data_IF_984186117875
#
_entry.id   IF_984186117875
#
_cell.length_a   1.000
_cell.length_b   1.000
_cell.length_c   1.000
_cell.angle_alpha   90.00
_cell.angle_beta   90.00
_cell.angle_gamma   90.00
#
_symmetry.space_group_name_H-M   'P 1'
#
loop_
_entity.id
_entity.type
_entity.pdbx_description
1 polymer ?
2 polymer ?
3 water ?
#
# COMPACT_ATOMS: atom_id res chain seq x y z
N UNK A 29 -16.84 -10.22 -6.15
CA UNK A 29 -17.29 -10.48 -4.78
C UNK A 29 -16.17 -10.20 -3.79
N UNK A 30 -15.15 -11.05 -3.80
CA UNK A 30 -14.04 -10.89 -2.86
C UNK A 30 -13.51 -9.47 -2.86
N UNK A 31 -13.30 -8.91 -4.04
CA UNK A 31 -12.78 -7.54 -4.15
C UNK A 31 -13.60 -6.56 -3.32
N UNK A 32 -14.92 -6.75 -3.30
CA UNK A 32 -15.81 -5.78 -2.66
C UNK A 32 -15.81 -5.89 -1.13
N UNK A 33 -15.17 -6.94 -0.61
CA UNK A 33 -15.15 -7.17 0.83
C UNK A 33 -14.07 -6.37 1.55
N UNK A 34 -13.12 -5.83 0.80
CA UNK A 34 -12.11 -4.95 1.36
C UNK A 34 -12.69 -3.54 1.40
N UNK A 35 -13.30 -3.20 2.52
CA UNK A 35 -14.07 -1.96 2.60
C UNK A 35 -13.19 -0.72 2.43
N UNK A 36 -12.01 -0.74 3.04
CA UNK A 36 -11.07 0.38 2.91
C UNK A 36 -10.79 0.64 1.43
N UNK A 37 -10.45 -0.42 0.72
CA UNK A 37 -10.11 -0.26 -0.71
C UNK A 37 -11.30 0.23 -1.55
N UNK A 38 -12.48 -0.33 -1.31
CA UNK A 38 -13.67 0.08 -2.05
C UNK A 38 -14.00 1.54 -1.76
N UNK A 39 -13.85 1.94 -0.50
CA UNK A 39 -14.13 3.32 -0.11
C UNK A 39 -13.23 4.29 -0.91
N UNK A 40 -11.96 3.96 -1.01
CA UNK A 40 -11.02 4.79 -1.75
C UNK A 40 -11.39 4.89 -3.22
N UNK A 41 -11.67 3.74 -3.82
CA UNK A 41 -11.98 3.71 -5.24
C UNK A 41 -13.29 4.49 -5.52
N UNK A 42 -14.31 4.28 -4.71
CA UNK A 42 -15.57 4.99 -4.88
C UNK A 42 -15.38 6.49 -4.71
N UNK A 43 -14.50 6.88 -3.79
CA UNK A 43 -14.33 8.30 -3.49
C UNK A 43 -13.73 9.07 -4.65
N UNK A 44 -12.76 8.47 -5.34
CA UNK A 44 -11.93 9.22 -6.28
C UNK A 44 -12.01 8.81 -7.74
N UNK A 45 -12.80 7.77 -8.04
CA UNK A 45 -12.86 7.31 -9.43
C UNK A 45 -13.34 8.37 -10.42
N UNK A 46 -14.33 9.17 -10.03
CA UNK A 46 -14.87 10.18 -10.95
C UNK A 46 -13.88 11.31 -11.15
N UNK A 47 -13.22 11.76 -10.08
CA UNK A 47 -12.25 12.85 -10.26
C UNK A 47 -11.02 12.43 -11.07
N UNK A 48 -10.71 11.14 -11.09
CA UNK A 48 -9.62 10.66 -11.91
C UNK A 48 -9.92 10.63 -13.40
N UNK A 49 -11.20 10.54 -13.75
CA UNK A 49 -11.56 10.31 -15.15
C UNK A 49 -11.02 11.37 -16.12
N UNK A 50 -11.26 12.67 -15.87
CA UNK A 50 -10.80 13.63 -16.89
C UNK A 50 -9.28 13.69 -17.03
N UNK A 51 -8.57 13.43 -15.95
CA UNK A 51 -7.12 13.42 -16.01
C UNK A 51 -6.64 12.21 -16.84
N UNK A 52 -7.22 11.05 -16.57
CA UNK A 52 -6.93 9.87 -17.36
C UNK A 52 -7.27 10.12 -18.83
N UNK A 53 -8.40 10.75 -19.11
CA UNK A 53 -8.80 11.05 -20.49
C UNK A 53 -7.72 11.91 -21.16
N UNK A 54 -7.26 12.93 -20.44
CA UNK A 54 -6.26 13.86 -21.01
C UNK A 54 -4.96 13.13 -21.35
N UNK A 55 -4.68 12.05 -20.64
CA UNK A 55 -3.46 11.28 -20.84
C UNK A 55 -3.68 10.04 -21.71
N UNK A 56 -4.88 9.90 -22.28
CA UNK A 56 -5.24 8.72 -23.06
C UNK A 56 -4.95 7.42 -22.29
N UNK A 57 -5.48 7.38 -21.06
CA UNK A 57 -5.33 6.22 -20.17
C UNK A 57 -6.68 5.73 -19.67
N UNK A 58 -6.83 4.41 -19.50
CA UNK A 58 -7.96 3.91 -18.72
C UNK A 58 -7.90 4.50 -17.30
N UNK A 59 -9.03 4.91 -16.77
CA UNK A 59 -9.03 5.56 -15.48
C UNK A 59 -8.41 4.69 -14.37
N UNK A 60 -8.63 3.38 -14.46
CA UNK A 60 -8.07 2.46 -13.46
C UNK A 60 -6.55 2.48 -13.42
N UNK A 61 -5.91 2.87 -14.51
CA UNK A 61 -4.45 2.93 -14.50
C UNK A 61 -3.98 4.05 -13.56
N UNK A 62 -4.61 5.20 -13.68
CA UNK A 62 -4.30 6.35 -12.84
C UNK A 62 -4.73 6.13 -11.39
N UNK A 63 -5.97 5.64 -11.21
CA UNK A 63 -6.50 5.41 -9.88
C UNK A 63 -5.73 4.28 -9.19
N UNK A 64 -5.34 3.27 -9.97
CA UNK A 64 -4.51 2.18 -9.47
C UNK A 64 -3.17 2.67 -8.97
N UNK A 65 -2.54 3.58 -9.71
CA UNK A 65 -1.29 4.17 -9.25
C UNK A 65 -1.52 4.90 -7.93
N UNK A 66 -2.59 5.67 -7.82
CA UNK A 66 -2.86 6.34 -6.54
C UNK A 66 -3.07 5.33 -5.42
N UNK A 67 -3.77 4.23 -5.69
CA UNK A 67 -3.99 3.19 -4.67
C UNK A 67 -2.67 2.60 -4.17
N UNK A 68 -1.75 2.36 -5.10
CA UNK A 68 -0.40 1.88 -4.79
C UNK A 68 0.37 2.88 -3.92
N UNK A 69 0.36 4.14 -4.31
CA UNK A 69 1.20 5.12 -3.62
C UNK A 69 0.65 5.50 -2.25
N UNK A 70 -0.67 5.49 -2.13
CA UNK A 70 -1.36 5.97 -0.92
C UNK A 70 -1.92 4.90 -0.01
N UNK A 71 -1.68 3.63 -0.36
CA UNK A 71 -2.24 2.51 0.38
C UNK A 71 -3.77 2.70 0.49
N UNK A 72 -4.37 2.86 -0.67
CA UNK A 72 -5.80 3.09 -0.80
C UNK A 72 -6.24 4.21 0.15
N UNK A 73 -5.47 5.28 0.14
CA UNK A 73 -5.83 6.49 0.85
C UNK A 73 -5.56 6.46 2.34
N UNK A 74 -4.90 5.41 2.83
CA UNK A 74 -4.64 5.28 4.27
C UNK A 74 -3.28 5.79 4.73
N UNK A 75 -2.36 6.04 3.79
CA UNK A 75 -1.05 6.54 4.17
C UNK A 75 -1.08 7.98 4.63
N UNK A 76 -0.13 8.35 5.48
CA UNK A 76 -0.06 9.69 6.04
C UNK A 76 0.16 10.79 4.99
N UNK A 77 1.03 10.54 4.03
CA UNK A 77 1.32 11.54 3.01
C UNK A 77 0.05 11.90 2.24
N UNK A 78 -0.80 10.91 2.02
CA UNK A 78 -2.07 11.16 1.36
C UNK A 78 -3.04 11.87 2.31
N UNK A 79 -3.23 11.31 3.50
CA UNK A 79 -4.19 11.86 4.44
C UNK A 79 -3.87 13.30 4.85
N UNK A 80 -2.61 13.54 5.18
CA UNK A 80 -2.20 14.82 5.75
C UNK A 80 -1.73 15.82 4.72
N UNK A 81 -1.13 15.33 3.63
CA UNK A 81 -0.53 16.24 2.64
C UNK A 81 -1.26 16.23 1.29
N UNK A 82 -2.34 15.46 1.21
CA UNK A 82 -3.10 15.29 -0.03
C UNK A 82 -2.23 14.85 -1.20
N UNK A 83 -1.13 14.15 -0.90
CA UNK A 83 -0.21 13.75 -1.95
C UNK A 83 -0.44 12.28 -2.24
N UNK A 84 -1.38 12.01 -3.13
CA UNK A 84 -1.83 10.63 -3.40
C UNK A 84 -0.94 9.91 -4.41
N UNK A 85 0.12 10.57 -4.89
CA UNK A 85 1.06 9.95 -5.82
C UNK A 85 2.47 9.92 -5.25
N UNK A 86 2.55 10.22 -3.94
CA UNK A 86 3.81 10.30 -3.21
C UNK A 86 4.92 10.98 -4.01
N UNK A 87 4.58 12.12 -4.60
CA UNK A 87 5.51 12.91 -5.39
C UNK A 87 6.57 13.51 -4.51
N UNK A 88 7.81 13.33 -4.92
CA UNK A 88 8.93 14.04 -4.33
C UNK A 88 8.80 15.53 -4.63
N UNK A 89 9.21 16.34 -3.65
CA UNK A 89 9.28 17.78 -3.85
C UNK A 89 10.63 18.13 -4.49
N UNK A 90 10.65 19.16 -5.34
CA UNK A 90 9.50 19.99 -5.72
C UNK A 90 8.69 19.36 -6.84
N UNK A 91 7.36 19.58 -6.80
CA UNK A 91 6.47 19.07 -7.83
C UNK A 91 5.57 20.22 -8.27
N UNK A 92 5.16 20.22 -9.55
CA UNK A 92 4.23 21.27 -9.99
C UNK A 92 2.97 21.27 -9.13
N UNK A 93 2.46 22.47 -8.88
CA UNK A 93 1.23 22.69 -8.13
C UNK A 93 1.36 22.47 -6.63
N UNK A 94 2.55 22.14 -6.14
CA UNK A 94 2.66 21.93 -4.69
C UNK A 94 2.42 23.25 -3.91
N UNK A 95 1.92 23.09 -2.68
CA UNK A 95 1.70 24.24 -1.80
C UNK A 95 2.72 24.24 -0.65
N UNK A 96 3.58 23.23 -0.64
CA UNK A 96 4.61 23.10 0.38
C UNK A 96 5.33 21.78 0.22
N UNK A 97 6.22 21.48 1.15
CA UNK A 97 7.02 20.25 1.13
C UNK A 97 7.44 19.87 2.54
N UNK A 98 7.63 18.57 2.77
CA UNK A 98 7.96 18.04 4.09
C UNK A 98 8.76 16.74 3.94
N UNK A 99 9.71 16.50 4.84
CA UNK A 99 10.42 15.22 4.82
C UNK A 99 9.48 14.14 5.35
N UNK A 100 9.49 12.94 4.73
CA UNK A 100 8.69 11.86 5.32
C UNK A 100 9.48 11.09 6.37
N UNK A 105 16.84 13.26 3.72
CA UNK A 105 17.38 13.31 2.38
C UNK A 105 16.38 13.88 1.37
N UNK A 106 15.15 13.35 1.37
CA UNK A 106 14.17 13.68 0.34
C UNK A 106 12.87 14.24 0.93
N UNK A 107 12.39 15.33 0.35
CA UNK A 107 11.13 15.89 0.79
C UNK A 107 10.02 15.42 -0.13
N UNK A 108 8.81 15.34 0.41
CA UNK A 108 7.63 15.06 -0.40
C UNK A 108 6.73 16.29 -0.45
N UNK A 109 6.04 16.41 -1.57
CA UNK A 109 5.20 17.57 -1.82
C UNK A 109 3.91 17.54 -1.02
N UNK A 110 3.38 18.73 -0.76
CA UNK A 110 2.02 18.90 -0.21
C UNK A 110 1.15 19.52 -1.30
N UNK A 111 -0.11 19.13 -1.36
CA UNK A 111 -1.08 19.67 -2.31
C UNK A 111 -2.39 20.11 -1.64
N UNK A 112 -3.21 20.82 -2.40
CA UNK A 112 -4.53 21.25 -1.92
C UNK A 112 -5.56 20.12 -1.89
N UNK A 113 -5.33 19.07 -2.68
CA UNK A 113 -6.34 18.04 -2.87
C UNK A 113 -5.79 16.86 -3.67
N UNK A 114 -6.49 15.74 -3.62
CA UNK A 114 -6.21 14.58 -4.46
C UNK A 114 -6.07 15.06 -5.91
N UNK A 115 -7.04 15.85 -6.36
CA UNK A 115 -7.09 16.28 -7.74
C UNK A 115 -5.80 17.00 -8.13
N UNK A 116 -5.34 17.92 -7.27
CA UNK A 116 -4.10 18.64 -7.56
C UNK A 116 -2.91 17.69 -7.59
N UNK A 117 -2.88 16.69 -6.72
CA UNK A 117 -1.77 15.75 -6.75
C UNK A 117 -1.76 14.96 -8.05
N UNK A 118 -2.95 14.64 -8.56
CA UNK A 118 -3.09 13.92 -9.82
C UNK A 118 -2.65 14.81 -10.99
N UNK A 119 -3.04 16.08 -10.95
CA UNK A 119 -2.62 17.03 -11.97
C UNK A 119 -1.10 17.25 -11.95
N UNK A 120 -0.51 17.16 -10.76
CA UNK A 120 0.92 17.28 -10.62
C UNK A 120 1.62 16.11 -11.28
N UNK A 121 1.15 14.90 -10.99
CA UNK A 121 1.62 13.70 -11.66
C UNK A 121 1.52 13.85 -13.18
N UNK A 122 0.38 14.33 -13.67
CA UNK A 122 0.17 14.52 -15.09
C UNK A 122 1.16 15.52 -15.68
N UNK A 123 1.41 16.61 -14.95
CA UNK A 123 2.35 17.65 -15.39
C UNK A 123 3.76 17.09 -15.56
N UNK A 124 4.23 16.33 -14.58
CA UNK A 124 5.60 15.84 -14.59
C UNK A 124 5.80 14.58 -15.43
N UNK A 125 4.82 13.68 -15.45
CA UNK A 125 5.02 12.34 -16.00
C UNK A 125 4.01 11.97 -17.09
N UNK A 126 3.09 12.87 -17.38
CA UNK A 126 1.99 12.58 -18.27
C UNK A 126 2.46 12.28 -19.67
N UNK A 127 3.34 13.11 -20.20
CA UNK A 127 3.76 12.95 -21.57
C UNK A 127 4.46 11.60 -21.70
N UNK A 128 5.19 11.22 -20.66
CA UNK A 128 5.89 9.94 -20.66
C UNK A 128 4.98 8.71 -20.62
N UNK A 129 3.85 8.80 -19.93
CA UNK A 129 2.96 7.64 -19.81
C UNK A 129 1.74 7.69 -20.73
N UNK A 130 1.59 8.77 -21.49
CA UNK A 130 0.34 8.91 -22.23
C UNK A 130 0.16 7.80 -23.28
N UNK A 131 -1.07 7.33 -23.37
CA UNK A 131 -1.45 6.30 -24.31
C UNK A 131 -1.01 4.90 -23.94
N UNK A 132 -0.38 4.74 -22.77
CA UNK A 132 0.09 3.43 -22.35
C UNK A 132 -1.05 2.76 -21.60
N UNK A 133 -2.01 2.22 -22.36
CA UNK A 133 -3.28 1.78 -21.79
C UNK A 133 -3.19 0.41 -21.14
N UNK A 134 -2.42 -0.49 -21.75
CA UNK A 134 -2.19 -1.80 -21.15
C UNK A 134 -1.49 -1.59 -19.81
N UNK A 135 -2.00 -2.25 -18.74
CA UNK A 135 -1.43 -2.03 -17.41
C UNK A 135 0.07 -2.32 -17.29
N UNK A 136 0.56 -3.37 -17.95
CA UNK A 136 1.99 -3.66 -17.94
C UNK A 136 2.79 -2.58 -18.66
N UNK A 137 2.31 -2.17 -19.83
CA UNK A 137 2.96 -1.10 -20.58
C UNK A 137 2.98 0.18 -19.76
N UNK A 138 1.89 0.46 -19.06
CA UNK A 138 1.82 1.63 -18.21
C UNK A 138 2.92 1.59 -17.12
N UNK A 139 3.03 0.47 -16.42
CA UNK A 139 4.01 0.36 -15.35
C UNK A 139 5.42 0.49 -15.92
N UNK A 140 5.65 -0.12 -17.08
CA UNK A 140 6.97 -0.03 -17.70
C UNK A 140 7.32 1.41 -18.11
N UNK A 141 6.33 2.16 -18.57
CA UNK A 141 6.56 3.56 -18.94
C UNK A 141 6.85 4.39 -17.69
N UNK A 142 6.22 4.03 -16.59
CA UNK A 142 6.43 4.69 -15.31
C UNK A 142 7.90 4.60 -14.93
N UNK A 143 8.46 3.41 -15.07
CA UNK A 143 9.88 3.21 -14.79
C UNK A 143 10.79 3.95 -15.77
N UNK A 144 10.46 3.91 -17.05
CA UNK A 144 11.27 4.60 -18.05
C UNK A 144 11.33 6.11 -17.79
N UNK A 145 10.22 6.66 -17.29
CA UNK A 145 10.10 8.08 -17.05
C UNK A 145 10.88 8.55 -15.83
N UNK A 146 11.33 7.59 -15.01
CA UNK A 146 12.00 7.92 -13.76
C UNK A 146 11.06 8.20 -12.59
N UNK A 147 9.76 7.98 -12.76
CA UNK A 147 8.83 8.10 -11.64
C UNK A 147 9.28 7.21 -10.49
N UNK A 148 9.53 5.93 -10.81
CA UNK A 148 10.17 5.00 -9.88
C UNK A 148 11.30 4.36 -10.67
N UNK A 149 12.35 3.94 -9.99
CA UNK A 149 13.44 3.26 -10.66
C UNK A 149 13.10 1.79 -10.90
N UNK A 150 12.27 1.25 -10.01
CA UNK A 150 11.69 -0.07 -10.19
C UNK A 150 12.72 -1.13 -10.45
N UNK A 151 13.86 -1.02 -9.78
CA UNK A 151 15.00 -1.88 -10.07
C UNK A 151 16.27 -1.27 -9.49
N UNK A 156 9.41 -10.49 -2.49
CA UNK A 156 8.15 -10.93 -3.08
C UNK A 156 8.35 -11.67 -4.38
N UNK A 157 7.24 -12.16 -4.95
CA UNK A 157 7.29 -12.93 -6.20
C UNK A 157 7.43 -12.04 -7.44
N UNK A 158 6.40 -11.27 -7.72
CA UNK A 158 6.35 -10.52 -8.99
C UNK A 158 7.20 -9.25 -8.97
N UNK A 159 7.63 -8.85 -10.17
CA UNK A 159 8.39 -7.63 -10.33
C UNK A 159 7.51 -6.41 -10.25
N UNK A 160 8.10 -5.24 -10.41
CA UNK A 160 7.39 -3.99 -10.22
C UNK A 160 6.17 -3.90 -11.12
N UNK A 161 6.33 -4.21 -12.41
CA UNK A 161 5.26 -3.98 -13.37
C UNK A 161 4.06 -4.88 -13.12
N UNK A 162 4.31 -6.16 -12.86
CA UNK A 162 3.23 -7.11 -12.66
C UNK A 162 2.47 -6.77 -11.37
N UNK A 163 3.22 -6.33 -10.35
CA UNK A 163 2.61 -5.97 -9.07
C UNK A 163 1.66 -4.77 -9.26
N UNK A 164 2.12 -3.73 -9.96
CA UNK A 164 1.29 -2.56 -10.18
C UNK A 164 0.12 -2.91 -11.09
N UNK A 165 0.39 -3.70 -12.13
CA UNK A 165 -0.65 -4.08 -13.07
C UNK A 165 -1.78 -4.83 -12.35
N UNK A 166 -1.43 -5.66 -11.37
CA UNK A 166 -2.43 -6.37 -10.58
C UNK A 166 -3.29 -5.41 -9.77
N UNK A 167 -2.67 -4.37 -9.21
CA UNK A 167 -3.43 -3.35 -8.48
C UNK A 167 -4.40 -2.63 -9.41
N UNK A 168 -3.95 -2.33 -10.62
CA UNK A 168 -4.80 -1.65 -11.60
C UNK A 168 -6.01 -2.51 -11.93
N UNK A 169 -5.78 -3.81 -12.10
CA UNK A 169 -6.88 -4.73 -12.42
C UNK A 169 -7.85 -4.83 -11.23
N UNK A 170 -7.30 -4.85 -10.02
CA UNK A 170 -8.12 -4.90 -8.81
C UNK A 170 -8.97 -3.63 -8.67
N UNK A 171 -8.36 -2.49 -8.93
CA UNK A 171 -9.08 -1.22 -8.93
C UNK A 171 -10.22 -1.23 -9.96
N UNK A 172 -9.94 -1.70 -11.17
CA UNK A 172 -10.98 -1.82 -12.18
C UNK A 172 -12.18 -2.59 -11.64
N UNK A 173 -11.91 -3.69 -10.96
CA UNK A 173 -12.99 -4.50 -10.37
C UNK A 173 -13.68 -3.80 -9.23
N UNK A 174 -12.92 -3.10 -8.39
CA UNK A 174 -13.50 -2.41 -7.24
C UNK A 174 -14.37 -1.23 -7.64
N UNK A 175 -14.18 -0.73 -8.86
CA UNK A 175 -15.05 0.34 -9.37
C UNK A 175 -16.50 -0.11 -9.53
N UNK A 176 -16.72 -1.41 -9.61
CA UNK A 176 -18.05 -1.99 -9.73
C UNK A 176 -18.74 -2.23 -8.38
N UNK A 177 -18.02 -2.02 -7.29
CA UNK A 177 -18.52 -2.32 -5.95
C UNK A 177 -19.34 -1.17 -5.38
N UNK B 8 8.44 -6.35 23.29
CA UNK B 8 8.97 -7.17 22.21
C UNK B 8 8.13 -8.44 22.07
N UNK B 9 8.75 -9.53 21.63
CA UNK B 9 7.98 -10.73 21.26
C UNK B 9 8.22 -11.92 22.17
N UNK B 10 8.76 -11.69 23.36
CA UNK B 10 8.81 -12.73 24.37
C UNK B 10 7.36 -13.11 24.68
N UNK B 11 7.09 -14.41 24.88
CA UNK B 11 5.71 -14.82 25.19
C UNK B 11 5.09 -13.97 26.29
N UNK B 12 5.86 -13.68 27.34
CA UNK B 12 5.36 -12.96 28.50
C UNK B 12 4.93 -11.53 28.16
N UNK B 13 5.51 -10.95 27.12
CA UNK B 13 5.21 -9.57 26.75
C UNK B 13 4.01 -9.47 25.80
N UNK B 14 3.49 -10.61 25.39
CA UNK B 14 2.31 -10.62 24.53
C UNK B 14 1.04 -10.73 25.38
N UNK B 15 0.25 -9.66 25.40
CA UNK B 15 -0.98 -9.63 26.17
C UNK B 15 -2.03 -10.53 25.52
N UNK B 16 -2.91 -11.12 26.33
CA UNK B 16 -3.91 -12.03 25.78
C UNK B 16 -4.93 -11.29 24.90
N UNK B 17 -4.95 -9.97 25.02
CA UNK B 17 -5.82 -9.13 24.20
C UNK B 17 -5.24 -8.83 22.82
N UNK B 18 -4.00 -9.27 22.58
CA UNK B 18 -3.42 -9.20 21.25
C UNK B 18 -2.16 -8.37 21.17
N UNK B 19 -1.47 -8.51 20.03
CA UNK B 19 -0.27 -7.75 19.73
C UNK B 19 -0.56 -6.25 19.70
N UNK B 20 0.39 -5.47 20.19
CA UNK B 20 0.40 -4.03 19.94
C UNK B 20 0.85 -3.77 18.51
N UNK B 21 0.69 -2.53 18.05
CA UNK B 21 1.14 -2.18 16.72
C UNK B 21 2.64 -2.43 16.59
N UNK B 22 3.39 -2.09 17.63
CA UNK B 22 4.85 -2.24 17.59
C UNK B 22 5.22 -3.72 17.46
N UNK B 23 4.55 -4.56 18.23
CA UNK B 23 4.79 -6.00 18.18
C UNK B 23 4.41 -6.57 16.81
N UNK B 24 3.30 -6.11 16.25
CA UNK B 24 2.87 -6.55 14.93
C UNK B 24 3.93 -6.20 13.88
N UNK B 25 4.54 -5.04 14.01
CA UNK B 25 5.60 -4.65 13.08
C UNK B 25 6.79 -5.60 13.21
N UNK B 26 7.10 -6.00 14.43
CA UNK B 26 8.20 -6.92 14.63
C UNK B 26 7.89 -8.29 14.02
N UNK B 27 6.63 -8.71 14.11
CA UNK B 27 6.19 -9.93 13.43
C UNK B 27 6.40 -9.78 11.92
N UNK B 28 5.94 -8.66 11.35
CA UNK B 28 6.13 -8.41 9.93
C UNK B 28 7.62 -8.46 9.56
N UNK B 29 8.47 -7.85 10.39
CA UNK B 29 9.90 -7.84 10.09
C UNK B 29 10.48 -9.25 10.04
N UNK B 30 10.03 -10.12 10.94
CA UNK B 30 10.40 -11.54 10.88
C UNK B 30 9.89 -12.14 9.57
N UNK B 31 8.63 -11.90 9.25
CA UNK B 31 8.07 -12.38 7.98
C UNK B 31 8.89 -11.96 6.77
N UNK B 32 9.31 -10.70 6.73
CA UNK B 32 10.01 -10.17 5.55
C UNK B 32 11.45 -10.67 5.41
N UNK B 33 12.06 -11.12 6.52
CA UNK B 33 13.40 -11.71 6.48
C UNK B 33 13.41 -12.93 5.57
N UNK B 34 12.35 -13.72 5.64
CA UNK B 34 12.20 -14.94 4.84
C UNK B 34 12.01 -14.64 3.34
N UNK B 35 11.52 -13.44 3.01
CA UNK B 35 11.32 -13.08 1.61
C UNK B 35 12.44 -12.21 1.07
N UNK B 36 13.50 -12.04 1.84
CA UNK B 36 14.49 -11.01 1.58
C UNK B 36 13.87 -9.60 1.72
N UNK B 37 13.66 -8.90 0.61
CA UNK B 37 13.05 -7.56 0.63
C UNK B 37 14.04 -6.43 0.99
N UNK B 38 15.15 -6.75 1.63
CA UNK B 38 16.24 -5.78 1.80
C UNK B 38 15.98 -4.68 2.84
N UNK B 39 15.44 -5.01 4.01
CA UNK B 39 14.97 -3.98 4.95
C UNK B 39 16.05 -3.01 5.43
N UNK B 40 17.32 -3.41 5.32
CA UNK B 40 18.43 -2.58 5.78
C UNK B 40 19.24 -2.05 4.59
N UNK B 41 18.61 -1.21 3.79
CA UNK B 41 19.26 -0.51 2.69
C UNK B 41 18.77 0.93 2.73
N UNK B 42 19.65 1.90 2.48
CA UNK B 42 19.21 3.29 2.65
C UNK B 42 17.99 3.66 1.80
N UNK B 43 17.07 4.41 2.40
CA UNK B 43 15.86 4.83 1.71
C UNK B 43 14.67 3.90 1.92
N UNK B 44 14.92 2.70 2.44
CA UNK B 44 13.85 1.74 2.67
C UNK B 44 13.19 1.97 4.03
N UNK B 45 11.87 1.81 4.09
CA UNK B 45 11.15 2.00 5.34
C UNK B 45 9.94 1.09 5.44
N UNK B 46 9.55 0.78 6.68
CA UNK B 46 8.25 0.22 6.96
C UNK B 46 7.45 1.28 7.69
N UNK B 47 6.24 1.53 7.21
CA UNK B 47 5.38 2.56 7.79
C UNK B 47 4.09 1.92 8.32
N UNK B 48 3.85 2.04 9.62
CA UNK B 48 2.63 1.52 10.21
C UNK B 48 1.59 2.58 10.51
N UNK B 49 1.83 3.82 10.09
CA UNK B 49 0.87 4.90 10.32
C UNK B 49 -0.13 4.93 9.16
N UNK B 50 -0.93 3.87 9.09
CA UNK B 50 -1.99 3.73 8.11
C UNK B 50 -3.31 3.72 8.86
N UNK B 51 -4.19 4.64 8.50
CA UNK B 51 -5.39 4.94 9.29
C UNK B 51 -6.58 5.16 8.38
N UNK B 52 -7.77 4.84 8.88
CA UNK B 52 -9.01 5.25 8.25
C UNK B 52 -9.36 6.65 8.71
N UNK B 53 -10.56 7.11 8.34
CA UNK B 53 -10.94 8.49 8.61
C UNK B 53 -11.16 8.79 10.09
N UNK B 54 -11.25 7.74 10.92
CA UNK B 54 -11.40 7.93 12.36
C UNK B 54 -10.14 7.67 13.16
N UNK B 55 -9.04 7.42 12.46
CA UNK B 55 -7.77 7.14 13.11
C UNK B 55 -7.56 5.68 13.48
N UNK B 56 -8.45 4.81 12.99
CA UNK B 56 -8.38 3.39 13.32
C UNK B 56 -7.65 2.60 12.23
N UNK B 57 -7.17 1.41 12.57
CA UNK B 57 -6.55 0.58 11.53
C UNK B 57 -7.55 0.27 10.41
N UNK B 58 -7.10 0.29 9.14
CA UNK B 58 -8.04 0.13 8.02
C UNK B 58 -8.73 -1.22 7.93
N UNK B 59 -8.13 -2.27 8.49
CA UNK B 59 -8.70 -3.61 8.40
C UNK B 59 -8.87 -4.20 9.79
N UNK B 60 -10.12 -4.17 10.28
CA UNK B 60 -10.41 -4.66 11.63
C UNK B 60 -9.80 -6.02 11.90
N UNK B 61 -9.13 -6.13 13.06
CA UNK B 61 -8.46 -7.38 13.43
C UNK B 61 -6.99 -7.40 13.09
N UNK B 62 -6.53 -6.42 12.31
CA UNK B 62 -5.16 -6.35 11.81
C UNK B 62 -4.56 -4.95 12.03
N UNK B 63 -3.24 -4.88 12.02
CA UNK B 63 -2.54 -3.62 11.80
C UNK B 63 -1.93 -3.66 10.40
N UNK B 64 -2.05 -2.56 9.65
CA UNK B 64 -1.51 -2.50 8.29
C UNK B 64 -0.16 -1.78 8.25
N UNK B 65 0.69 -2.19 7.31
CA UNK B 65 2.03 -1.64 7.16
C UNK B 65 2.38 -1.53 5.68
N UNK B 66 3.04 -0.44 5.31
CA UNK B 66 3.56 -0.33 3.97
C UNK B 66 5.07 -0.49 3.99
N UNK B 67 5.60 -1.08 2.92
CA UNK B 67 7.03 -1.22 2.73
C UNK B 67 7.40 -0.41 1.50
N UNK B 68 8.32 0.53 1.66
CA UNK B 68 8.61 1.45 0.59
C UNK B 68 10.05 1.88 0.52
N UNK B 69 10.34 2.70 -0.49
CA UNK B 69 11.69 3.03 -0.87
C UNK B 69 11.71 4.40 -1.54
N UNK B 70 12.55 5.31 -1.03
CA UNK B 70 12.78 6.60 -1.70
C UNK B 70 14.18 6.66 -2.28
N UNK B 71 14.24 6.85 -3.59
CA UNK B 71 15.47 6.94 -4.36
C UNK B 71 15.52 8.36 -4.91
N UNK B 72 16.65 9.08 -4.73
CA UNK B 72 16.71 10.45 -5.26
C UNK B 72 16.68 10.52 -6.77
N UNK B 73 17.03 9.44 -7.46
CA UNK B 73 16.92 9.48 -8.90
C UNK B 73 15.49 9.26 -9.37
N UNK B 74 14.61 8.87 -8.46
CA UNK B 74 13.19 8.76 -8.77
C UNK B 74 12.49 10.10 -8.52
N UNK B 75 11.22 10.15 -8.88
CA UNK B 75 10.41 11.34 -8.67
C UNK B 75 9.30 11.12 -7.68
N UNK B 76 9.20 9.90 -7.13
CA UNK B 76 8.13 9.55 -6.20
C UNK B 76 8.55 8.33 -5.39
N UNK B 77 7.88 8.11 -4.27
CA UNK B 77 8.14 6.93 -3.48
C UNK B 77 7.76 5.67 -4.26
N UNK B 78 8.54 4.62 -4.08
CA UNK B 78 8.25 3.34 -4.69
C UNK B 78 7.80 2.39 -3.58
N UNK B 79 6.68 1.71 -3.78
CA UNK B 79 6.16 0.81 -2.74
C UNK B 79 6.27 -0.65 -3.15
N UNK B 80 6.69 -1.48 -2.21
CA UNK B 80 6.97 -2.89 -2.48
C UNK B 80 5.94 -3.81 -1.85
N UNK B 81 5.19 -3.31 -0.88
CA UNK B 81 4.17 -4.12 -0.26
C UNK B 81 3.23 -3.37 0.66
N UNK B 82 2.01 -3.89 0.79
CA UNK B 82 1.04 -3.43 1.76
C UNK B 82 0.62 -4.68 2.51
N UNK B 83 0.84 -4.70 3.82
CA UNK B 83 0.67 -5.89 4.63
C UNK B 83 -0.34 -5.68 5.74
N UNK B 84 -1.03 -6.75 6.10
CA UNK B 84 -1.92 -6.76 7.26
C UNK B 84 -1.44 -7.88 8.19
N UNK B 85 -1.23 -7.53 9.47
CA UNK B 85 -0.80 -8.48 10.49
C UNK B 85 -1.88 -8.62 11.55
N UNK B 86 -2.33 -9.84 11.80
CA UNK B 86 -3.39 -10.05 12.78
C UNK B 86 -2.92 -9.83 14.19
N UNK B 87 -3.66 -9.04 14.95
CA UNK B 87 -3.36 -8.80 16.35
C UNK B 87 -3.46 -10.07 17.18
N UNK B 88 -4.34 -10.97 16.78
CA UNK B 88 -4.65 -12.13 17.61
C UNK B 88 -3.88 -13.41 17.25
N UNK B 89 -3.35 -13.49 16.03
CA UNK B 89 -2.64 -14.68 15.59
C UNK B 89 -1.29 -14.43 14.93
N UNK B 90 -1.02 -13.18 14.58
CA UNK B 90 0.16 -12.83 13.81
C UNK B 90 0.09 -13.24 12.34
N UNK B 91 -1.05 -13.77 11.90
CA UNK B 91 -1.22 -14.09 10.48
C UNK B 91 -0.91 -12.84 9.67
N UNK B 92 -0.07 -13.00 8.65
CA UNK B 92 0.42 -11.87 7.86
C UNK B 92 0.13 -12.05 6.37
N UNK B 93 -0.55 -11.07 5.80
CA UNK B 93 -0.91 -11.09 4.38
C UNK B 93 -0.38 -9.87 3.65
N UNK B 94 0.06 -10.07 2.42
CA UNK B 94 0.27 -8.97 1.49
C UNK B 94 -1.07 -8.82 0.77
N UNK B 95 -1.73 -7.68 0.93
CA UNK B 95 -3.14 -7.59 0.57
C UNK B 95 -3.42 -6.98 -0.82
N UNK B 96 -2.37 -6.69 -1.57
CA UNK B 96 -2.53 -6.38 -2.98
C UNK B 96 -2.35 -7.63 -3.85
N UNK B 97 -1.27 -8.38 -3.60
CA UNK B 97 -1.05 -9.66 -4.26
C UNK B 97 -1.89 -10.78 -3.65
N UNK B 98 -2.43 -10.51 -2.46
CA UNK B 98 -3.23 -11.50 -1.73
C UNK B 98 -2.47 -12.80 -1.48
N UNK B 99 -1.31 -12.65 -0.85
CA UNK B 99 -0.46 -13.76 -0.49
C UNK B 99 -0.32 -13.82 1.02
N UNK B 100 -0.50 -15.02 1.57
CA UNK B 100 -0.24 -15.26 2.98
C UNK B 100 1.26 -15.51 3.16
N UNK B 101 1.93 -14.69 3.95
CA UNK B 101 3.35 -14.87 4.16
C UNK B 101 3.61 -16.11 5.02
N UNK B 102 4.77 -16.70 4.85
CA UNK B 102 5.09 -17.98 5.48
C UNK B 102 6.56 -18.04 5.87
N UNK B 103 7.01 -19.22 6.28
CA UNK B 103 8.37 -19.38 6.75
C UNK B 103 8.37 -19.94 8.15
N UNK B 104 9.37 -20.75 8.45
CA UNK B 104 9.42 -21.46 9.73
C UNK B 104 9.48 -20.50 10.91
N UNK B 105 10.28 -19.45 10.80
CA UNK B 105 10.42 -18.53 11.92
C UNK B 105 9.11 -17.78 12.18
N UNK B 106 8.42 -17.39 11.11
CA UNK B 106 7.14 -16.70 11.23
C UNK B 106 6.08 -17.61 11.87
N UNK B 107 5.98 -18.84 11.40
CA UNK B 107 5.00 -19.79 11.93
C UNK B 107 5.23 -20.06 13.42
N UNK B 108 6.49 -20.14 13.81
CA UNK B 108 6.84 -20.34 15.21
C UNK B 108 6.34 -19.16 16.05
N UNK B 109 6.52 -17.95 15.53
CA UNK B 109 6.05 -16.76 16.23
C UNK B 109 4.54 -16.76 16.35
N UNK B 110 3.87 -17.16 15.28
CA UNK B 110 2.41 -17.19 15.27
C UNK B 110 1.87 -18.20 16.28
N UNK B 111 2.51 -19.36 16.40
CA UNK B 111 2.07 -20.32 17.40
C UNK B 111 2.25 -19.75 18.82
N UNK B 112 3.30 -18.96 19.02
CA UNK B 112 3.53 -18.33 20.31
C UNK B 112 2.46 -17.29 20.60
N UNK B 113 2.13 -16.49 19.59
CA UNK B 113 1.09 -15.47 19.73
C UNK B 113 -0.23 -16.12 20.08
N UNK B 114 -0.58 -17.17 19.34
CA UNK B 114 -1.87 -17.86 19.54
C UNK B 114 -1.95 -18.53 20.90
N UNK B 115 -0.82 -19.01 21.42
CA UNK B 115 -0.82 -19.65 22.73
C UNK B 115 -1.05 -18.62 23.82
N UNK B 116 -0.72 -17.37 23.53
CA UNK B 116 -0.95 -16.29 24.49
C UNK B 116 -2.37 -15.73 24.41
N UNK B 117 -2.87 -15.53 23.19
CA UNK B 117 -4.21 -14.94 23.03
C UNK B 117 -5.33 -15.98 23.11
N UNK B 118 -5.00 -17.24 22.89
CA UNK B 118 -6.01 -18.30 22.88
C UNK B 118 -6.90 -18.29 21.65
N UNK B 119 -6.52 -17.49 20.65
CA UNK B 119 -7.31 -17.30 19.42
C UNK B 119 -6.75 -18.10 18.25
N UNK B 120 -7.60 -18.38 17.27
CA UNK B 120 -7.24 -19.18 16.11
C UNK B 120 -7.44 -18.42 14.80
N UNK B 121 -6.94 -18.97 13.71
CA UNK B 121 -7.21 -18.41 12.39
C UNK B 121 -8.72 -18.45 12.08
N UNK B 122 -9.39 -19.52 12.50
CA UNK B 122 -10.82 -19.65 12.27
C UNK B 122 -11.63 -18.58 13.05
N UNK B 123 -11.14 -18.22 14.23
CA UNK B 123 -11.80 -17.19 15.05
C UNK B 123 -11.89 -15.84 14.33
N UNK B 124 -10.95 -15.57 13.44
CA UNK B 124 -10.92 -14.28 12.73
C UNK B 124 -11.29 -14.43 11.25
N UNK B 125 -12.04 -15.47 10.92
CA UNK B 125 -12.43 -15.73 9.53
C UNK B 125 -13.12 -14.52 8.89
N UNK B 126 -14.09 -13.94 9.59
CA UNK B 126 -14.82 -12.76 9.11
C UNK B 126 -13.89 -11.58 8.88
N UNK B 127 -12.99 -11.33 9.82
CA UNK B 127 -12.07 -10.21 9.68
C UNK B 127 -11.12 -10.50 8.52
N UNK B 128 -10.68 -11.74 8.38
CA UNK B 128 -9.79 -12.08 7.27
C UNK B 128 -10.49 -11.85 5.94
N UNK B 129 -11.78 -12.21 5.87
CA UNK B 129 -12.55 -11.97 4.66
C UNK B 129 -12.57 -10.49 4.30
N UNK B 130 -12.51 -9.64 5.33
CA UNK B 130 -12.40 -8.21 5.17
C UNK B 130 -11.13 -7.71 4.50
N UNK B 131 -10.14 -8.58 4.31
CA UNK B 131 -8.95 -8.22 3.51
C UNK B 131 -9.22 -8.32 2.02
N UNK B 132 -10.31 -8.98 1.64
CA UNK B 132 -10.69 -9.07 0.24
C UNK B 132 -9.80 -9.99 -0.58
N UNK B 133 -9.23 -11.00 0.09
CA UNK B 133 -8.25 -11.88 -0.55
C UNK B 133 -8.69 -13.34 -0.62
N UNK B 134 -9.80 -13.67 0.02
CA UNK B 134 -10.34 -15.03 -0.02
C UNK B 134 -11.86 -14.94 0.03
N UNK B 135 -12.54 -15.91 -0.57
CA UNK B 135 -14.00 -15.87 -0.65
C UNK B 135 -14.66 -15.86 0.73
#
# INVERSE_FOLDING_TARGET
XGPGLLYNHAAKTAVNGIDRSTEGTNVSARLCNNISAVTFVSKYKAVCQPIADQLDLPVENLLGLAAQESQYGTGRIARELNNYFSMHAPAPLQIGAEAPLGNASIKVAKFDSFQKSAQSFASSFGTAVRGQRDPMAFAQALVRSGYNTGNAKTGGRDGFARYLADIIIAVRGRMAC
GSHXATDSLQPARIKDSGLTREQAEQVLRVALKHQDYQLQRPGVFIDGDLQDENGKPPHPGYYDFSLGYNDPKAGATEYWGLFSVSLNTGDTWEINSCKRLDGAELRALQRRVMARTGKSLADEKSQREGLGCEDQQ
#
